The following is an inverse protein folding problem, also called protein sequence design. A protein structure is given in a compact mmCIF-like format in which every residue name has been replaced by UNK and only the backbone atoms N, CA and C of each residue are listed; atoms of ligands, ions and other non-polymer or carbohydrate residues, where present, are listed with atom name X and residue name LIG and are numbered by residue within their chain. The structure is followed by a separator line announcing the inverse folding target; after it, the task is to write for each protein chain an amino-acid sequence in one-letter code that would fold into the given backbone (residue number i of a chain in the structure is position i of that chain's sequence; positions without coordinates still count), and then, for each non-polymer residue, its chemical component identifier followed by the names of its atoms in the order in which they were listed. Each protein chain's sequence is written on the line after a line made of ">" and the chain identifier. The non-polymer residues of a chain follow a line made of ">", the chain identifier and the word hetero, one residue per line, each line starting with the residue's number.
data_IF_261579061076
#
_entry.id   IF_261579061076
#
_cell.length_a   1.000
_cell.length_b   1.000
_cell.length_c   1.000
_cell.angle_alpha   90.00
_cell.angle_beta   90.00
_cell.angle_gamma   90.00
#
_symmetry.space_group_name_H-M   'P 1'
#
loop_
_entity.id
_entity.type
_entity.pdbx_description
1 polymer ?
#
# COMPACT_ATOMS: atom_id res chain seq x y z
N UNK A 1 -6.28 25.04 11.75
CA UNK A 1 -5.52 23.73 12.43
C UNK A 1 -5.94 22.68 10.81
N UNK A 2 -5.62 22.80 9.26
CA UNK A 2 -5.88 22.05 8.81
C UNK A 2 -5.56 20.91 8.67
N UNK A 3 -6.23 19.82 8.68
CA UNK A 3 -5.95 18.52 8.54
C UNK A 3 -5.36 18.58 6.98
N UNK A 4 -4.32 18.06 6.67
CA UNK A 4 -4.40 18.12 5.49
C UNK A 4 -3.93 16.84 5.29
N UNK A 5 -5.22 16.25 4.16
CA UNK A 5 -5.68 14.82 3.36
C UNK A 5 -4.07 13.97 3.47
N UNK A 6 -3.43 12.85 3.96
CA UNK A 6 -2.37 12.13 4.08
C UNK A 6 -2.98 10.77 3.63
N UNK A 7 -3.08 11.43 2.44
CA UNK A 7 -3.40 10.08 1.22
C UNK A 7 -1.96 9.55 1.64
N UNK A 8 -1.89 8.06 1.82
CA UNK A 8 -0.92 7.17 1.99
C UNK A 8 0.15 7.39 0.96
N UNK A 9 1.47 7.52 1.00
CA UNK A 9 2.73 8.31 -0.25
C UNK A 9 3.36 6.89 -0.15
N UNK A 10 4.08 6.53 -1.13
CA UNK A 10 4.43 5.65 -1.90
C UNK A 10 5.72 5.96 -1.74
N UNK A 11 6.08 5.48 -0.57
CA UNK A 11 7.77 5.42 -0.14
C UNK A 11 8.63 4.16 -0.87
N UNK A 12 10.12 4.81 -1.45
CA UNK A 12 11.12 3.53 -2.06
C UNK A 12 11.53 3.58 -1.13
N UNK A 13 12.00 3.76 -0.27
CA UNK A 13 12.95 3.14 1.15
C UNK A 13 12.05 3.49 2.17
N UNK A 14 12.27 2.59 3.54
CA UNK A 14 12.02 2.89 4.45
C UNK A 14 12.45 4.28 5.29
N UNK A 15 11.37 5.43 5.21
CA UNK A 15 11.39 6.63 5.80
C UNK A 15 12.18 6.43 7.14
N UNK A 16 13.26 7.33 7.36
CA UNK A 16 13.67 6.59 9.00
C UNK A 16 13.22 7.33 10.10
N UNK A 17 12.71 6.40 10.94
CA UNK A 17 11.64 6.54 11.63
C UNK A 17 10.11 6.08 11.58
N UNK A 18 9.56 5.60 10.81
CA UNK A 18 8.47 5.12 10.65
C UNK A 18 8.76 3.91 10.79
N UNK A 19 7.58 3.32 11.79
CA UNK A 19 7.66 1.73 12.28
C UNK A 19 6.95 0.82 11.16
N UNK A 20 7.03 -0.19 10.99
CA UNK A 20 6.19 -1.44 10.11
C UNK A 20 4.93 -1.46 10.80
N UNK A 21 4.14 -1.05 9.94
CA UNK A 21 2.42 -1.18 10.44
C UNK A 21 2.17 -2.69 10.62
N UNK A 22 2.96 -3.38 9.18
CA UNK A 22 2.53 -4.74 8.95
C UNK A 22 2.63 -5.02 7.27
N UNK A 23 2.09 -5.94 6.90
CA UNK A 23 1.93 -6.08 5.72
C UNK A 23 0.98 -7.03 5.30
N UNK A 24 0.55 -6.33 4.12
CA UNK A 24 -1.01 -6.58 3.08
C UNK A 24 -0.80 -7.00 1.95
N UNK A 25 -1.91 -7.61 1.74
CA UNK A 25 -1.96 -8.28 0.38
C UNK A 25 -3.66 -7.98 -0.38
N UNK A 26 -3.06 -7.69 -1.41
CA UNK A 26 -4.24 -7.18 -2.45
C UNK A 26 -4.15 -8.42 -3.66
N UNK A 27 -5.69 -8.31 -4.00
CA UNK A 27 -5.97 -9.41 -5.24
C UNK A 27 -6.61 -8.79 -6.40
N UNK A 28 -6.04 -8.18 -7.41
CA UNK A 28 -6.93 -7.75 -8.54
C UNK A 28 -6.93 -8.78 -9.74
N UNK A 29 -7.82 -8.56 -10.57
CA UNK A 29 -7.75 -9.74 -11.70
C UNK A 29 -6.85 -9.36 -12.49
N UNK A 30 -7.11 -8.52 -13.83
CA UNK A 30 -6.75 -7.69 -14.72
C UNK A 30 -5.75 -6.85 -14.45
N UNK A 31 -6.35 -5.68 -13.45
CA UNK A 31 -5.88 -4.62 -13.74
C UNK A 31 -5.05 -4.11 -12.88
N UNK A 32 -4.08 -3.42 -12.79
CA UNK A 32 -2.94 -2.59 -11.95
C UNK A 32 -3.90 -1.85 -10.75
N UNK A 33 -4.51 -0.72 -11.59
CA UNK A 33 -5.25 0.33 -11.09
C UNK A 33 -6.36 -0.31 -10.08
N UNK A 34 -6.76 -1.61 -10.04
CA UNK A 34 -8.14 -2.19 -8.67
C UNK A 34 -7.02 -2.47 -7.58
N UNK A 35 -5.63 -2.82 -8.17
CA UNK A 35 -4.70 -3.43 -7.10
C UNK A 35 -4.06 -2.32 -6.09
N UNK A 36 -3.91 -1.50 -6.73
CA UNK A 36 -3.61 -0.28 -5.68
C UNK A 36 -4.05 0.45 -5.09
N UNK A 37 -5.75 0.15 -5.49
CA UNK A 37 -6.85 0.87 -4.69
C UNK A 37 -7.35 0.14 -3.71
N UNK A 38 -6.92 -1.27 -3.93
CA UNK A 38 -7.18 -1.87 -2.54
C UNK A 38 -6.04 -2.33 -1.59
N UNK A 39 -4.65 -1.90 -2.27
CA UNK A 39 -3.85 -1.66 -1.18
C UNK A 39 -3.74 -0.73 -0.66
N UNK A 40 -3.82 0.87 -1.37
CA UNK A 40 -4.06 1.74 -0.54
C UNK A 40 -5.49 2.04 0.18
N UNK A 41 -6.73 1.25 -0.14
CA UNK A 41 -7.42 1.04 0.94
C UNK A 41 -7.26 0.40 1.99
N UNK A 42 -6.76 -0.66 1.83
CA UNK A 42 -6.28 -1.58 3.08
C UNK A 42 -5.47 -1.00 3.67
N UNK A 43 -3.91 -0.44 3.50
CA UNK A 43 -2.79 0.53 4.06
C UNK A 43 -3.35 1.96 5.16
N UNK A 44 -5.10 2.75 4.45
CA UNK A 44 -5.70 3.48 5.18
C UNK A 44 -6.80 2.83 6.06
N UNK A 45 -7.19 1.85 5.79
CA UNK A 45 -7.95 0.89 6.88
C UNK A 45 -7.14 0.89 8.35
N UNK A 46 -5.66 -0.08 7.96
CA UNK A 46 -4.81 -0.31 9.28
C UNK A 46 -4.44 0.93 9.48
N UNK A 47 -4.50 1.91 9.30
CA UNK A 47 -4.16 3.26 10.03
C UNK A 47 -2.62 3.49 9.53
N UNK A 48 -2.12 2.97 8.16
CA UNK A 48 -0.87 3.69 7.65
C UNK A 48 -0.89 4.66 7.28
N UNK A 49 0.53 5.69 6.66
CA UNK A 49 0.47 6.84 6.16
C UNK A 49 1.29 6.43 5.21
N UNK A 50 1.87 5.33 5.14
CA UNK A 50 2.58 4.81 3.56
C UNK A 50 2.55 3.25 3.20
N UNK A 51 2.74 3.07 2.19
CA UNK A 51 2.67 1.91 1.84
C UNK A 51 3.73 1.60 0.83
N UNK A 52 4.19 0.79 0.48
CA UNK A 52 5.08 0.27 -0.58
C UNK A 52 5.33 -1.48 -0.95
N UNK A 53 4.99 -1.24 -2.28
CA UNK A 53 4.79 -2.46 -3.13
C UNK A 53 5.90 -3.40 -3.08
N UNK A 54 5.85 -4.43 -2.41
CA UNK A 54 7.46 -5.61 -2.31
C UNK A 54 7.08 -6.32 -3.51
N UNK A 55 6.25 -6.98 -4.03
CA UNK A 55 5.56 -7.67 -4.75
C UNK A 55 4.39 -7.47 -5.72
N UNK A 56 4.20 -7.82 -7.26
CA UNK A 56 3.19 -7.92 -7.93
C UNK A 56 4.01 -8.80 -8.84
N UNK A 57 3.00 -10.18 -8.79
CA UNK A 57 2.86 -11.08 -9.15
C UNK A 57 1.38 -12.10 -9.89
N UNK A 58 1.67 -11.94 -11.50
CA UNK A 58 0.27 -12.39 -12.62
C UNK A 58 0.30 -12.74 -13.65
N UNK A 59 0.09 -13.08 -14.54
CA UNK A 59 -0.10 -13.56 -16.19
C UNK A 59 -1.99 -13.20 -16.54
N UNK A 60 -2.76 -13.91 -15.02
CA UNK A 60 -4.20 -14.11 -15.33
C UNK A 60 -5.08 -13.39 -14.30
N UNK A 61 -4.43 -13.26 -12.98
CA UNK A 61 -4.96 -12.41 -12.04
C UNK A 61 -3.15 -11.30 -11.01
N UNK A 62 -3.37 -9.99 -11.39
CA UNK A 62 -2.55 -9.50 -10.45
C UNK A 62 -2.68 -9.93 -8.87
N UNK A 63 -1.32 -10.30 -8.22
CA UNK A 63 -1.45 -10.22 -6.94
C UNK A 63 -0.22 -9.27 -6.42
N UNK A 64 -1.14 -8.05 -5.19
CA UNK A 64 0.33 -7.16 -5.24
C UNK A 64 0.12 -7.50 -3.51
N UNK A 65 1.14 -7.34 -3.48
CA UNK A 65 1.81 -7.61 -1.62
C UNK A 65 2.84 -6.23 -1.11
N UNK A 66 1.79 -5.39 -0.05
CA UNK A 66 2.58 -4.28 -0.21
C UNK A 66 2.81 -4.48 1.22
N UNK A 67 3.99 -3.39 1.89
CA UNK A 67 4.31 -3.36 3.40
C UNK A 67 3.76 -2.03 3.77
N UNK A 68 3.33 -1.95 4.68
CA UNK A 68 2.59 -0.35 5.25
C UNK A 68 3.39 0.18 6.36
N UNK A 69 3.26 1.18 6.14
CA UNK A 69 4.03 2.12 7.58
C UNK A 69 3.34 3.19 7.78
N UNK A 70 3.59 3.22 9.52
CA UNK A 70 3.12 4.31 10.10
C UNK A 70 4.01 5.45 11.01
#
# INVERSE_FOLDING_TARGET
>A
MSFANFAAVEVQSTPEGQQKVGTISANAGTNLGSLEEQLAQKADEMGAKSFRITSVTGPNTLHGTAVIYK
#
